data_IF_140536782139
#
_entry.id   IF_140536782139
#
_cell.length_a   1.000
_cell.length_b   1.000
_cell.length_c   1.000
_cell.angle_alpha   90.00
_cell.angle_beta   90.00
_cell.angle_gamma   90.00
#
_symmetry.space_group_name_H-M   'P 1'
#
loop_
_entity.id
_entity.type
_entity.pdbx_description
1 polymer ?
#
# COMPACT_ATOMS: atom_id res chain seq x y z
N UNK A 1 -7.23 -24.18 11.04
CA UNK A 1 -8.31 -23.31 12.14
C UNK A 1 -8.73 -24.66 13.54
N UNK A 2 -8.61 -23.93 14.80
CA UNK A 2 -8.77 -25.20 15.84
C UNK A 2 -10.07 -24.91 16.00
N UNK A 3 -10.55 -26.58 16.40
CA UNK A 3 -11.63 -26.36 16.62
C UNK A 3 -12.48 -25.52 17.91
N UNK A 4 -11.94 -24.78 18.63
CA UNK A 4 -12.10 -24.08 19.61
C UNK A 4 -12.16 -22.63 19.16
N UNK A 5 -11.52 -22.12 18.57
CA UNK A 5 -10.75 -20.75 18.69
C UNK A 5 -12.11 -19.58 18.13
N UNK A 6 -12.10 -18.53 18.19
CA UNK A 6 -13.07 -17.54 17.57
C UNK A 6 -12.36 -16.79 16.64
N UNK A 7 -12.68 -16.63 15.43
CA UNK A 7 -12.18 -15.78 14.57
C UNK A 7 -12.92 -14.24 14.45
N UNK A 8 -12.16 -13.08 13.94
CA UNK A 8 -12.49 -12.41 13.39
C UNK A 8 -12.06 -11.96 12.00
N UNK A 9 -12.90 -11.70 10.96
CA UNK A 9 -13.02 -10.97 9.64
C UNK A 9 -13.59 -9.84 8.71
N UNK A 10 -12.41 -9.37 8.47
CA UNK A 10 -12.82 -7.80 7.35
C UNK A 10 -12.47 -8.49 6.20
N UNK A 11 -13.87 -7.96 5.40
CA UNK A 11 -13.92 -8.20 3.69
C UNK A 11 -14.37 -6.85 2.67
N UNK A 12 -13.61 -6.70 1.74
CA UNK A 12 -13.60 -5.78 0.88
C UNK A 12 -14.29 -6.53 -0.25
N UNK A 13 -15.16 -5.78 -1.10
CA UNK A 13 -15.64 -6.02 -2.56
C UNK A 13 -14.77 -5.82 -3.60
N UNK A 14 -13.78 -6.96 -4.03
CA UNK A 14 -13.42 -6.34 -5.51
C UNK A 14 -14.57 -6.07 -6.14
N UNK A 15 -14.22 -6.57 -7.49
CA UNK A 15 -15.28 -6.84 -8.80
C UNK A 15 -14.93 -7.88 -9.05
N UNK A 16 -16.44 -8.52 -9.80
CA UNK A 16 -16.90 -9.40 -9.70
C UNK A 16 -15.84 -9.67 -11.59
N UNK A 17 -14.76 -10.84 -10.78
CA UNK A 17 -14.06 -11.19 -12.05
C UNK A 17 -12.75 -10.32 -11.99
N UNK A 18 -11.81 -10.44 -12.98
CA UNK A 18 -10.41 -9.86 -13.07
C UNK A 18 -10.25 -9.39 -14.41
N UNK A 19 -9.68 -8.30 -14.90
CA UNK A 19 -8.91 -8.04 -16.10
C UNK A 19 -7.70 -7.69 -16.55
N UNK A 20 -6.92 -7.68 -17.36
CA UNK A 20 -6.05 -7.35 -17.46
C UNK A 20 -5.30 -5.99 -18.07
N UNK A 21 -4.73 -5.33 -17.29
CA UNK A 21 -4.35 -3.99 -17.18
C UNK A 21 -2.70 -3.61 -17.17
N UNK A 22 -2.80 -3.14 -18.53
CA UNK A 22 -1.12 -2.45 -19.50
C UNK A 22 -1.18 -1.29 -19.10
N UNK A 23 -1.54 -0.50 -18.28
CA UNK A 23 -1.21 1.15 -17.91
C UNK A 23 0.38 1.35 -17.41
N UNK A 24 0.91 0.21 -16.55
CA UNK A 24 2.39 -0.23 -16.29
C UNK A 24 3.12 -0.14 -17.23
N UNK A 25 4.11 -0.29 -16.53
CA UNK A 25 5.92 -0.99 -17.46
C UNK A 25 5.53 -2.32 -17.84
N UNK A 26 4.58 -2.88 -16.73
CA UNK A 26 4.67 -4.47 -16.98
C UNK A 26 3.07 -4.47 -16.87
N UNK A 27 2.37 -5.31 -17.46
CA UNK A 27 1.30 -5.75 -16.90
C UNK A 27 0.61 -6.63 -15.99
N UNK A 28 -0.42 -5.86 -15.27
CA UNK A 28 -1.03 -6.96 -14.27
C UNK A 28 -2.31 -7.55 -14.57
N UNK A 29 -2.67 -8.20 -13.59
CA UNK A 29 -4.11 -8.64 -13.21
C UNK A 29 -4.84 -7.75 -12.25
N UNK A 30 -6.10 -7.28 -12.59
CA UNK A 30 -6.93 -6.58 -11.41
C UNK A 30 -8.07 -7.19 -11.26
N UNK A 31 -8.43 -6.78 -9.87
CA UNK A 31 -10.07 -7.24 -9.67
C UNK A 31 -10.12 -5.86 -8.85
N UNK A 32 -10.63 -4.64 -9.67
CA UNK A 32 -11.14 -3.11 -9.12
C UNK A 32 -12.46 -2.95 -9.32
N UNK A 33 -13.06 -2.69 -7.54
CA UNK A 33 -14.05 -1.71 -7.40
C UNK A 33 -13.85 -0.06 -7.59
N UNK A 34 -13.81 0.60 -8.36
CA UNK A 34 -13.96 1.92 -8.37
C UNK A 34 -14.57 2.92 -7.69
N UNK A 35 -15.92 2.27 -7.40
CA UNK A 35 -16.72 3.18 -6.30
C UNK A 35 -16.38 2.58 -4.69
N UNK A 36 -15.94 1.40 -4.37
CA UNK A 36 -15.13 1.50 -3.50
C UNK A 36 -14.20 1.43 -3.04
N UNK A 37 -13.40 2.46 -3.71
CA UNK A 37 -12.02 2.49 -4.02
C UNK A 37 -10.95 1.40 -3.50
N UNK A 38 -11.06 0.32 -3.91
CA UNK A 38 -10.86 -0.93 -3.45
C UNK A 38 -10.47 -1.92 -4.58
N UNK A 39 -8.89 -2.01 -4.75
CA UNK A 39 -8.53 -3.06 -6.16
C UNK A 39 -7.47 -3.96 -5.85
N UNK A 40 -7.71 -5.35 -5.91
CA UNK A 40 -6.69 -6.49 -6.08
C UNK A 40 -5.86 -6.49 -6.66
N UNK A 41 -4.48 -6.79 -7.05
CA UNK A 41 -3.38 -6.34 -8.13
C UNK A 41 -2.81 -7.65 -8.21
N UNK A 42 -2.18 -7.96 -9.35
CA UNK A 42 -1.87 -9.70 -9.23
C UNK A 42 -0.54 -9.32 -9.98
N UNK A 43 0.66 -9.76 -10.05
CA UNK A 43 1.62 -9.05 -11.15
C UNK A 43 2.58 -10.56 -10.93
N UNK A 44 3.79 -10.08 -11.68
CA UNK A 44 5.16 -10.89 -11.81
C UNK A 44 6.15 -9.97 -12.41
N UNK A 45 7.14 -9.51 -11.62
CA UNK A 45 8.06 -8.87 -11.83
C UNK A 45 9.06 -9.31 -12.78
N UNK A 46 9.49 -8.62 -14.23
CA UNK A 46 10.15 -9.23 -15.15
C UNK A 46 11.51 -8.54 -15.19
N UNK A 47 11.35 -7.26 -14.42
CA UNK A 47 12.77 -6.76 -14.71
C UNK A 47 13.61 -6.81 -13.20
N UNK A 48 14.62 -6.54 -13.31
CA UNK A 48 16.04 -6.20 -11.88
C UNK A 48 15.68 -5.12 -11.60
N UNK A 49 15.03 -3.97 -12.42
CA UNK A 49 15.21 -2.73 -11.68
C UNK A 49 13.49 -1.90 -11.54
N UNK A 50 13.83 -0.75 -11.12
CA UNK A 50 12.21 -0.09 -10.97
C UNK A 50 10.71 -0.42 -11.70
N UNK A 51 9.93 -0.27 -11.70
CA UNK A 51 9.09 -1.21 -12.67
C UNK A 51 7.68 -0.38 -12.00
N UNK A 52 6.58 -0.22 -13.28
CA UNK A 52 5.18 0.19 -12.58
C UNK A 52 4.39 -1.12 -13.11
N UNK A 53 3.11 -0.63 -11.90
CA UNK A 53 1.64 -1.71 -12.14
C UNK A 53 0.64 -0.85 -12.81
N UNK A 54 -0.39 -1.17 -13.32
CA UNK A 54 -1.61 -0.97 -13.15
C UNK A 54 -2.42 -1.18 -12.02
N UNK A 55 -3.27 -0.23 -11.34
CA UNK A 55 -4.19 -0.59 -10.47
C UNK A 55 -5.70 -0.73 -10.92
N UNK A 56 -6.23 0.29 -12.00
CA UNK A 56 -7.71 -0.36 -11.86
C UNK A 56 -8.42 0.71 -11.48
N UNK A 57 -7.91 1.31 -10.50
CA UNK A 57 -8.81 2.46 -9.77
C UNK A 57 -8.52 3.96 -10.52
N UNK A 58 -9.70 4.70 -10.51
CA UNK A 58 -10.04 6.18 -11.07
C UNK A 58 -9.08 7.52 -10.19
N UNK A 59 -8.75 6.58 -8.68
CA UNK A 59 -7.59 7.94 -8.30
C UNK A 59 -6.50 7.26 -7.71
N UNK A 60 -5.49 7.67 -7.55
CA UNK A 60 -4.50 7.79 -6.81
C UNK A 60 -4.58 7.10 -5.31
N UNK A 61 -4.11 5.83 -4.98
CA UNK A 61 -4.42 4.81 -3.88
C UNK A 61 -3.79 5.79 -2.78
N UNK A 62 -4.47 5.57 -1.24
CA UNK A 62 -3.82 6.21 -0.25
C UNK A 62 -3.09 5.26 0.28
N UNK A 63 -3.28 3.99 0.44
CA UNK A 63 -2.36 2.70 0.88
C UNK A 63 -2.46 1.98 0.09
N UNK A 64 -1.23 0.96 -0.13
CA UNK A 64 -1.04 -0.33 -0.82
C UNK A 64 -0.14 -1.30 0.14
N UNK A 65 -1.02 -2.25 0.01
CA UNK A 65 -0.05 -3.52 0.83
C UNK A 65 0.24 -4.53 -0.51
N UNK A 66 1.41 -5.10 -0.16
CA UNK A 66 1.84 -5.84 -0.65
C UNK A 66 2.52 -7.01 -0.29
N UNK A 67 2.70 -8.61 -1.13
CA UNK A 67 3.01 -9.47 -0.72
C UNK A 67 3.66 -10.30 -1.83
N UNK A 68 4.78 -11.05 -1.33
CA UNK A 68 5.34 -12.25 -2.49
C UNK A 68 4.68 -13.05 -2.07
N UNK A 69 4.04 -13.78 -3.34
CA UNK A 69 3.80 -14.88 -3.17
C UNK A 69 4.71 -16.28 -3.44
N UNK A 70 5.87 -15.96 -3.90
CA UNK A 70 7.22 -16.83 -4.20
C UNK A 70 7.83 -17.46 -2.61
N UNK A 71 7.66 -16.54 -2.01
CA UNK A 71 8.32 -16.63 -0.45
C UNK A 71 7.50 -16.32 0.65
N UNK A 72 7.78 -17.44 1.50
CA UNK A 72 6.71 -17.17 2.65
C UNK A 72 7.28 -16.81 3.52
N UNK A 73 8.80 -16.25 3.73
CA UNK A 73 9.68 -15.34 4.72
C UNK A 73 9.39 -14.15 4.38
N UNK A 74 9.33 -13.44 3.11
CA UNK A 74 9.08 -12.07 2.70
C UNK A 74 7.80 -11.18 4.11
N UNK A 75 8.36 -10.44 4.55
CA UNK A 75 7.12 -9.21 5.28
C UNK A 75 6.17 -9.04 4.28
N UNK A 76 4.70 -8.44 5.17
CA UNK A 76 3.82 -7.52 4.12
C UNK A 76 4.34 -6.46 4.26
N UNK A 77 4.63 -5.78 2.87
CA UNK A 77 4.59 -4.39 2.66
C UNK A 77 3.67 -3.61 3.04
N UNK A 78 3.95 -2.19 3.38
CA UNK A 78 2.92 -1.26 3.62
C UNK A 78 3.29 0.01 3.43
N UNK A 79 2.46 0.52 2.16
CA UNK A 79 2.90 2.13 1.58
C UNK A 79 1.69 2.88 2.08
N UNK A 80 1.51 4.00 2.19
CA UNK A 80 0.87 5.06 2.45
C UNK A 80 1.67 5.94 1.49
N UNK A 81 0.49 6.95 1.51
CA UNK A 81 0.53 8.85 1.50
C UNK A 81 -0.52 9.32 2.13
N UNK A 82 -0.21 10.10 2.79
CA UNK A 82 -1.04 11.11 3.41
C UNK A 82 -0.34 12.36 3.77
N UNK A 83 0.50 12.49 2.87
CA UNK A 83 1.19 14.11 2.46
C UNK A 83 1.89 14.09 1.42
N UNK A 84 1.31 14.74 0.10
CA UNK A 84 1.68 14.91 -1.17
C UNK A 84 2.22 13.78 -1.91
N UNK A 85 3.34 13.63 -2.59
CA UNK A 85 4.06 12.53 -3.83
C UNK A 85 4.99 11.47 -2.70
N UNK A 86 5.79 12.01 -1.91
CA UNK A 86 6.38 10.61 -0.81
C UNK A 86 5.58 9.60 -0.04
N UNK A 87 5.38 8.32 -0.70
CA UNK A 87 5.11 7.60 -0.50
C UNK A 87 6.04 6.66 1.23
N UNK A 88 5.67 7.19 1.95
CA UNK A 88 6.07 6.03 3.05
C UNK A 88 5.63 4.62 3.02
N UNK A 89 6.54 4.42 4.00
CA UNK A 89 7.27 2.27 4.41
C UNK A 89 6.64 2.35 5.76
N UNK A 90 6.18 1.28 6.07
CA UNK A 90 6.37 0.41 7.00
C UNK A 90 5.91 -0.89 6.68
N UNK A 91 6.25 -2.03 7.54
CA UNK A 91 6.18 -3.70 7.67
C UNK A 91 4.60 -3.67 8.38
N UNK A 92 3.63 -4.75 7.49
CA UNK A 92 2.25 -4.74 8.62
C UNK A 92 2.52 -5.94 9.75
N UNK A 93 3.19 -6.53 9.76
CA UNK A 93 3.57 -8.09 10.49
C UNK A 93 4.87 -7.47 11.05
N UNK A 94 4.91 -6.65 11.19
CA UNK A 94 6.65 -6.21 12.33
C UNK A 94 6.16 -4.66 12.86
N UNK A 95 6.44 -4.33 14.06
CA UNK A 95 6.58 -3.37 15.10
C UNK A 95 7.30 -2.44 14.61
N UNK A 96 8.27 -2.25 13.45
CA UNK A 96 9.33 -1.17 12.92
C UNK A 96 8.42 0.52 12.79
N UNK A 97 9.23 0.97 13.16
CA UNK A 97 8.78 2.19 12.94
C UNK A 97 8.84 3.28 11.20
N UNK A 98 8.23 4.06 10.94
CA UNK A 98 8.24 4.18 10.17
C UNK A 98 9.85 4.56 9.30
N UNK A 99 9.76 3.55 7.95
CA UNK A 99 11.06 4.13 7.10
C UNK A 99 10.23 5.04 6.43
N UNK A 100 11.43 6.67 5.89
CA UNK A 100 10.96 7.34 5.22
C UNK A 100 11.80 7.04 4.26
N UNK A 101 10.83 6.85 2.83
CA UNK A 101 11.61 7.87 1.72
C UNK A 101 11.71 8.74 1.65
N UNK A 102 12.96 10.02 2.02
CA UNK A 102 13.42 10.71 1.78
C UNK A 102 14.39 11.05 0.64
N UNK A 103 14.11 10.23 -0.42
CA UNK A 103 15.02 10.69 -1.54
C UNK A 103 14.54 9.50 -2.89
N UNK A 104 13.34 10.69 -3.29
CA UNK A 104 13.33 11.08 -4.65
C UNK A 104 13.83 12.44 -4.76
N UNK A 105 15.25 12.81 -4.99
CA UNK A 105 15.55 13.70 -5.38
C UNK A 105 15.48 15.02 -6.12
N UNK A 106 14.96 13.99 -7.60
CA UNK A 106 14.80 14.79 -8.75
C UNK A 106 12.67 14.98 -8.67
N UNK A 107 12.59 14.54 -7.96
CA UNK A 107 11.09 14.78 -7.83
C UNK A 107 10.08 13.44 -9.26
N UNK A 108 10.76 12.94 -10.09
CA UNK A 108 9.89 12.62 -11.37
C UNK A 108 8.71 11.10 -11.34
N UNK A 109 9.04 10.81 -9.73
CA UNK A 109 7.83 9.75 -9.17
C UNK A 109 8.66 8.45 -9.62
N UNK A 110 9.47 8.36 -10.17
CA UNK A 110 10.55 7.28 -11.00
C UNK A 110 11.63 6.51 -9.86
N UNK A 111 11.33 5.30 -9.33
CA UNK A 111 11.89 4.59 -8.39
C UNK A 111 13.28 4.10 -9.51
N UNK A 112 14.48 4.82 -9.76
CA UNK A 112 15.15 4.39 -10.73
C UNK A 112 16.59 3.75 -10.38
N UNK A 113 16.63 3.73 -8.85
CA UNK A 113 18.13 3.39 -8.06
C UNK A 113 19.07 4.38 -8.65
N UNK A 114 18.87 5.21 -9.59
CA UNK A 114 20.57 6.62 -9.86
C UNK A 114 20.56 7.26 -8.39
N UNK A 115 19.77 7.51 -7.80
CA UNK A 115 20.19 7.92 -5.97
C UNK A 115 21.17 7.07 -5.23
N UNK A 116 21.27 5.94 -5.22
CA UNK A 116 21.88 5.10 -4.58
C UNK A 116 21.21 4.54 -3.90
N UNK A 117 19.58 4.56 -3.51
CA UNK A 117 18.92 3.80 -2.81
C UNK A 117 18.62 2.57 -2.81
N UNK A 118 18.66 1.37 -2.42
CA UNK A 118 18.26 0.15 -2.43
C UNK A 118 17.03 0.12 -1.51
N UNK A 119 16.22 1.53 -1.20
CA UNK A 119 15.05 0.67 -0.11
C UNK A 119 13.86 0.22 -1.26
N UNK A 120 13.14 -0.18 -0.14
CA UNK A 120 11.76 -0.71 -0.64
C UNK A 120 10.65 0.76 -0.69
N UNK A 121 10.71 0.59 -1.80
CA UNK A 121 9.13 2.11 -1.95
C UNK A 121 8.25 1.96 -3.16
N UNK A 122 7.56 2.36 -2.73
CA UNK A 122 6.34 2.58 -4.02
C UNK A 122 5.79 4.22 -4.45
N UNK A 123 5.61 4.98 -5.19
CA UNK A 123 4.93 5.57 -5.74
C UNK A 123 3.45 5.71 -6.68
N UNK A 124 2.61 6.05 -5.60
CA UNK A 124 1.26 5.57 -5.49
C UNK A 124 0.48 6.55 -6.63
N UNK A 125 0.52 6.65 -7.62
CA UNK A 125 -0.20 7.65 -8.82
C UNK A 125 -1.43 7.11 -9.00
N UNK A 126 -1.90 8.29 -10.06
CA UNK A 126 -3.54 8.04 -10.44
C UNK A 126 -3.84 7.06 -11.16
N UNK A 127 -3.26 5.92 -11.95
CA UNK A 127 -3.32 4.81 -12.86
C UNK A 127 -2.36 3.83 -12.10
N UNK A 128 -1.12 4.27 -11.62
CA UNK A 128 -0.11 3.46 -11.48
C UNK A 128 0.86 2.98 -10.68
N UNK A 129 1.48 2.41 -10.15
CA UNK A 129 2.08 2.21 -8.87
C UNK A 129 3.63 1.75 -9.33
N UNK A 130 4.49 2.89 -9.27
CA UNK A 130 6.19 2.98 -9.78
C UNK A 130 6.34 2.04 -8.10
N UNK A 131 7.34 0.74 -8.58
CA UNK A 131 7.80 0.21 -7.36
C UNK A 131 9.47 0.22 -7.73
N UNK A 132 9.65 0.65 -6.63
CA UNK A 132 11.86 -0.39 -6.68
C UNK A 132 12.20 -1.22 -6.64
N UNK A 133 13.16 -1.53 -7.48
CA UNK A 133 14.21 -3.29 -6.66
C UNK A 133 13.94 -3.86 -5.32
N UNK A 134 13.35 -4.51 -5.10
CA UNK A 134 12.56 -4.75 -3.21
C UNK A 134 12.39 -6.26 -3.83
N UNK A 135 11.67 -6.53 -1.86
CA UNK A 135 11.76 -8.55 -2.21
C UNK A 135 10.35 -8.25 -2.83
N UNK A 136 9.38 -7.86 -3.64
CA UNK A 136 8.13 -7.91 -3.93
C UNK A 136 9.09 -7.48 -5.69
N UNK A 137 10.02 -6.99 -5.97
CA UNK A 137 9.90 -6.40 -7.26
C UNK A 137 11.47 -7.55 -7.47
N UNK A 138 12.15 -7.91 -7.24
CA UNK A 138 13.06 -9.00 -7.58
C UNK A 138 12.81 -9.25 -9.33
N UNK A 139 13.31 -9.55 -10.03
CA UNK A 139 12.76 -10.65 -11.61
C UNK A 139 12.05 -11.86 -11.19
N UNK A 140 11.35 -11.67 -11.98
CA UNK A 140 10.19 -13.33 -11.86
C UNK A 140 9.44 -13.53 -10.38
N UNK A 141 9.59 -12.68 -9.79
CA UNK A 141 8.74 -13.00 -8.27
C UNK A 141 7.34 -12.36 -8.45
N UNK A 142 6.42 -13.49 -8.51
CA UNK A 142 4.90 -13.41 -8.37
C UNK A 142 4.87 -12.40 -6.73
N UNK A 143 4.04 -11.87 -7.20
CA UNK A 143 2.97 -10.54 -6.43
C UNK A 143 1.56 -10.30 -5.84
N UNK A 144 1.05 -10.27 -5.27
CA UNK A 144 -0.51 -9.41 -4.84
C UNK A 144 -0.23 -8.35 -3.94
N UNK A 145 -1.08 -7.57 -4.37
CA UNK A 145 -1.25 -6.07 -4.31
C UNK A 145 -2.50 -5.47 -3.31
N UNK A 146 -2.96 -4.62 -2.64
CA UNK A 146 -4.53 -4.19 -2.26
C UNK A 146 -4.16 -2.94 -1.77
N UNK A 147 -4.72 -2.56 -3.38
CA UNK A 147 -5.03 -0.67 -3.61
C UNK A 147 -6.49 -0.21 -2.23
N UNK A 148 -5.82 1.03 -1.84
CA UNK A 148 -6.86 1.66 -1.09
C UNK A 148 -7.23 2.84 -1.28
N UNK A 149 -7.93 3.46 -2.02
CA UNK A 149 -8.27 5.03 -2.56
C UNK A 149 -9.11 5.75 -1.34
N UNK A 150 -8.96 6.83 -1.33
CA UNK A 150 -9.64 7.23 0.04
C UNK A 150 -11.25 7.79 -1.02
N UNK A 151 -12.53 7.69 -0.58
CA UNK A 151 -13.56 7.71 -1.04
C UNK A 151 -14.68 8.41 -0.19
N UNK A 152 -15.28 9.44 -0.12
CA UNK A 152 -16.00 10.15 0.46
C UNK A 152 -17.35 9.63 1.33
N UNK A 153 -17.33 9.80 2.50
CA UNK A 153 -17.80 9.33 3.34
C UNK A 153 -18.13 7.30 3.95
N UNK A 154 -17.04 6.82 3.01
CA UNK A 154 -16.62 5.52 3.08
C UNK A 154 -15.30 5.14 3.76
N UNK A 155 -14.34 5.60 3.14
CA UNK A 155 -12.86 5.61 3.70
C UNK A 155 -12.29 6.80 3.86
N UNK A 156 -11.13 6.98 4.70
CA UNK A 156 -10.65 7.75 4.68
C UNK A 156 -9.08 7.79 5.71
N UNK A 157 -7.86 8.74 4.72
CA UNK A 157 -6.78 8.07 5.84
C UNK A 157 -6.07 9.50 5.84
N UNK A 158 -4.86 9.59 7.57
CA UNK A 158 -4.53 10.61 7.50
C UNK A 158 -3.15 10.22 8.39
N UNK A 159 -2.69 11.37 9.13
CA UNK A 159 -1.96 11.25 10.02
C UNK A 159 -2.79 12.16 11.35
N UNK A 160 -1.97 11.80 12.56
CA UNK A 160 -2.32 13.02 13.35
C UNK A 160 -1.00 13.07 14.58
N UNK A 161 -0.68 13.87 15.49
CA UNK A 161 0.31 13.61 16.81
C UNK A 161 -0.64 13.76 17.48
N UNK A 162 -0.61 12.83 18.67
CA UNK A 162 -0.82 12.65 19.63
C UNK A 162 -0.77 13.77 20.89
N UNK A 163 -1.25 14.36 21.50
CA UNK A 163 -1.67 15.33 23.05
C UNK A 163 -0.71 14.97 23.79
N UNK A 164 -0.87 13.88 24.52
CA UNK A 164 -0.41 13.11 25.78
C UNK A 164 -1.48 13.19 26.75
N UNK A 165 -2.71 13.79 26.30
CA UNK A 165 -4.42 13.53 27.05
C UNK A 165 -5.09 12.18 26.61
N UNK A 166 -5.71 12.12 27.99
CA UNK A 166 -6.85 10.72 27.57
C UNK A 166 -7.99 11.12 26.56
N UNK A 167 -8.12 12.63 26.41
CA UNK A 167 -9.48 13.02 25.36
C UNK A 167 -8.41 12.90 24.13
N UNK A 168 -7.05 12.92 24.18
CA UNK A 168 -6.72 12.84 22.72
C UNK A 168 -7.14 13.68 21.56
N UNK A 169 -6.69 13.63 20.45
CA UNK A 169 -7.14 14.88 19.51
C UNK A 169 -7.85 14.69 18.66
N UNK A 170 -8.91 15.17 18.45
CA UNK A 170 -10.06 14.79 18.08
C UNK A 170 -9.63 14.69 15.68
N UNK A 171 -9.99 13.32 15.38
CA UNK A 171 -9.82 13.24 13.98
C UNK A 171 -11.29 13.41 13.32
N UNK A 172 -11.10 14.60 12.43
CA UNK A 172 -12.72 14.67 11.82
C UNK A 172 -12.28 13.54 10.57
N UNK A 173 -13.10 12.52 10.35
CA UNK A 173 -13.69 11.48 9.13
C UNK A 173 -14.21 11.75 8.22
N UNK A 174 -15.24 12.34 8.56
CA UNK A 174 -16.43 13.20 7.65
C UNK A 174 -17.67 11.63 7.50
N UNK A 175 -17.33 10.80 8.45
CA UNK A 175 -18.37 9.64 8.32
C UNK A 175 -18.43 8.95 9.80
N UNK A 176 -19.13 8.07 10.17
CA UNK A 176 -18.87 7.17 11.34
C UNK A 176 -18.08 6.25 10.88
N UNK A 177 -16.79 5.97 11.27
CA UNK A 177 -15.81 4.73 11.26
C UNK A 177 -16.66 2.99 11.42
N UNK A 178 -16.33 2.19 10.95
CA UNK A 178 -16.93 1.01 11.81
C UNK A 178 -15.88 -0.17 11.63
N UNK A 179 -14.72 0.51 11.15
CA UNK A 179 -12.94 0.01 11.89
C UNK A 179 -12.12 1.06 11.45
N UNK A 180 -10.84 0.93 12.13
CA UNK A 180 -10.02 1.34 11.97
C UNK A 180 -9.17 0.61 12.75
N UNK A 181 -7.76 1.39 11.68
CA UNK A 181 -6.29 0.64 11.98
C UNK A 181 -5.46 2.18 12.51
N UNK A 182 -4.44 1.59 12.88
CA UNK A 182 -3.62 2.38 13.72
C UNK A 182 -2.57 2.22 13.61
N UNK A 183 -0.96 2.99 13.59
CA UNK A 183 0.30 2.78 13.58
C UNK A 183 1.00 4.00 14.08
N UNK A 184 1.65 3.66 15.26
CA UNK A 184 2.88 4.87 15.72
C UNK A 184 3.72 4.84 14.46
N UNK A 185 3.96 5.64 13.93
CA UNK A 185 5.29 6.40 12.66
C UNK A 185 6.36 6.89 13.87
N UNK A 186 6.46 6.99 14.56
CA UNK A 186 8.03 7.61 15.28
C UNK A 186 8.16 6.33 16.05
N UNK A 187 8.06 5.15 16.40
CA UNK A 187 8.10 4.00 17.10
C UNK A 187 8.06 3.14 17.11
N UNK A 188 8.26 1.83 17.61
CA UNK A 188 8.14 0.36 17.56
C UNK A 188 7.70 -0.33 18.16
N UNK A 189 6.37 0.67 17.71
CA UNK A 189 4.72 -0.19 18.53
C UNK A 189 3.75 -1.33 17.51
N UNK A 190 3.38 -2.11 17.92
CA UNK A 190 2.29 -2.40 17.02
C UNK A 190 1.34 -1.89 16.63
N UNK A 191 0.27 -2.39 15.74
CA UNK A 191 -0.50 -1.85 14.74
C UNK A 191 -1.97 -1.79 15.56
#
# INVERSE_FOLDING_TARGET
NNSSDTYVSWNWLGANGTASNSDGSITSTVSANTTAGFSIVSYTSGQSGAFSIGHGLSSAPKMFIAKSRDSGTDNWGFYYSVRGTNTNFMTLDQTNAQGSNTADPDANGVADGADGYTGVYAVLNSSTISIAPSAYANSGTSAIGYCFAEVQGFSKFGSYTGNGDADGPFVYTGFKPAWIMLKETSGTSDW
#
